data_IF_204057176341
#
_entry.id   IF_204057176341
#
_cell.length_a   1.000
_cell.length_b   1.000
_cell.length_c   1.000
_cell.angle_alpha   90.00
_cell.angle_beta   90.00
_cell.angle_gamma   90.00
#
_symmetry.space_group_name_H-M   'P 1'
#
loop_
_entity.id
_entity.type
_entity.pdbx_description
1 polymer ?
#
# COMPACT_ATOMS: atom_id res chain seq x y z
N UNK A 1 24.00 -41.80 27.45
CA UNK A 1 24.30 -40.63 26.28
C UNK A 1 23.83 -41.21 25.08
N UNK A 2 23.87 -41.96 24.71
CA UNK A 2 23.62 -42.39 23.21
C UNK A 2 21.63 -42.33 22.54
N UNK A 3 21.25 -42.25 23.73
CA UNK A 3 19.75 -43.09 23.80
C UNK A 3 18.86 -41.42 24.46
N UNK A 4 19.79 -40.41 24.87
CA UNK A 4 19.52 -39.06 25.04
C UNK A 4 19.18 -38.04 23.52
N UNK A 5 20.43 -38.34 22.89
CA UNK A 5 20.23 -37.77 21.62
C UNK A 5 19.70 -37.71 20.98
N UNK A 6 19.49 -39.60 20.79
CA UNK A 6 18.22 -40.06 19.95
C UNK A 6 17.19 -39.55 20.23
N UNK A 7 16.33 -39.08 21.42
CA UNK A 7 15.13 -38.58 21.64
C UNK A 7 15.45 -36.98 21.47
N UNK A 8 16.35 -36.35 21.44
CA UNK A 8 16.89 -34.76 21.34
C UNK A 8 16.16 -34.63 19.45
N UNK A 9 17.07 -35.33 18.42
CA UNK A 9 17.01 -35.87 17.27
C UNK A 9 15.42 -35.80 17.01
N UNK A 10 14.28 -36.78 17.71
CA UNK A 10 13.58 -37.18 17.29
C UNK A 10 12.28 -35.93 17.86
N UNK A 11 12.24 -35.53 18.52
CA UNK A 11 11.68 -33.78 19.17
C UNK A 11 11.61 -32.78 18.04
N UNK A 12 13.48 -32.79 17.48
CA UNK A 12 13.20 -31.77 16.56
C UNK A 12 13.13 -32.07 15.31
N UNK A 13 12.73 -33.77 15.06
CA UNK A 13 11.92 -34.11 13.91
C UNK A 13 10.39 -33.85 13.98
N UNK A 14 9.92 -33.58 15.38
CA UNK A 14 9.12 -33.97 15.66
C UNK A 14 8.09 -32.45 15.35
N UNK A 15 8.67 -31.09 15.23
CA UNK A 15 8.45 -29.87 15.47
C UNK A 15 7.36 -30.09 13.81
N UNK A 16 6.53 -29.69 14.07
CA UNK A 16 5.29 -29.88 13.28
C UNK A 16 5.59 -28.81 12.05
N UNK A 17 6.01 -29.14 10.82
CA UNK A 17 6.29 -28.41 9.52
C UNK A 17 5.07 -27.09 9.39
N UNK A 18 3.99 -27.13 9.88
CA UNK A 18 3.16 -26.36 9.94
C UNK A 18 3.69 -24.69 10.70
N UNK A 19 4.90 -24.90 11.04
CA UNK A 19 5.27 -23.99 12.17
C UNK A 19 6.11 -22.79 10.79
N UNK A 20 6.96 -23.75 10.49
CA UNK A 20 7.90 -23.12 9.29
C UNK A 20 7.25 -22.66 8.03
N UNK A 21 5.54 -23.44 7.78
CA UNK A 21 5.05 -22.36 6.69
C UNK A 21 4.25 -21.11 7.06
N UNK A 22 4.33 -20.36 8.54
CA UNK A 22 3.96 -19.52 8.94
C UNK A 22 4.71 -18.05 8.46
N UNK A 23 5.59 -18.55 7.88
CA UNK A 23 7.44 -18.05 7.66
C UNK A 23 7.00 -17.21 5.73
N UNK A 24 6.65 -18.03 5.36
CA UNK A 24 6.16 -18.08 3.51
C UNK A 24 5.59 -16.83 3.22
N UNK A 25 5.01 -16.17 4.18
CA UNK A 25 3.89 -14.86 3.73
C UNK A 25 5.02 -13.35 3.55
N UNK A 26 6.25 -13.58 3.88
CA UNK A 26 7.12 -12.34 3.92
C UNK A 26 7.39 -11.93 2.37
N UNK A 27 7.10 -10.92 1.79
CA UNK A 27 7.26 -10.41 0.28
C UNK A 27 6.60 -10.00 -0.47
N UNK A 28 4.93 -10.04 -0.14
CA UNK A 28 3.82 -9.61 -1.09
C UNK A 28 3.56 -8.28 -0.82
N UNK A 29 4.79 -7.31 -1.56
CA UNK A 29 4.58 -5.59 -1.18
C UNK A 29 4.50 -5.08 -2.69
N UNK A 30 3.30 -4.22 -2.65
CA UNK A 30 3.93 -3.20 -3.59
C UNK A 30 4.21 -1.71 -3.47
N UNK A 31 5.14 -1.12 -4.28
CA UNK A 31 5.94 -0.22 -4.23
C UNK A 31 4.82 1.15 -5.21
N UNK A 32 4.62 2.02 -4.27
CA UNK A 32 3.52 3.09 -4.79
C UNK A 32 4.72 4.39 -5.22
N UNK A 33 5.72 4.44 -4.56
CA UNK A 33 7.21 5.74 -4.99
C UNK A 33 7.15 6.21 -6.40
N UNK A 34 6.60 5.17 -7.44
CA UNK A 34 6.99 5.12 -8.81
C UNK A 34 5.51 5.95 -9.36
N UNK A 35 4.56 5.67 -9.04
CA UNK A 35 3.23 5.43 -9.31
C UNK A 35 2.79 7.15 -9.22
N UNK A 36 2.71 8.31 -10.01
CA UNK A 36 1.91 9.29 -9.31
C UNK A 36 1.18 9.46 -11.01
N UNK A 37 -0.39 10.49 -10.81
CA UNK A 37 -0.72 10.62 -11.74
C UNK A 37 0.02 11.56 -12.62
N UNK A 38 -0.28 11.45 -14.33
CA UNK A 38 0.13 12.09 -15.46
C UNK A 38 -1.01 13.72 -15.10
N UNK A 39 0.13 14.56 -14.33
CA UNK A 39 -0.70 15.89 -14.30
C UNK A 39 -0.29 16.94 -15.54
N UNK A 40 -1.11 17.48 -16.72
CA UNK A 40 -1.03 17.80 -17.54
C UNK A 40 -0.38 19.56 -17.76
N UNK A 41 -0.63 19.90 -16.44
CA UNK A 41 -0.80 21.27 -16.16
C UNK A 41 0.16 21.99 -15.00
N UNK A 42 0.61 22.52 -15.50
CA UNK A 42 1.54 23.59 -14.42
C UNK A 42 1.42 24.75 -13.57
N UNK A 43 1.69 25.02 -12.33
CA UNK A 43 1.61 26.24 -11.99
C UNK A 43 1.96 26.82 -10.44
N UNK A 44 1.96 27.87 -10.28
CA UNK A 44 2.73 28.30 -8.99
C UNK A 44 2.01 28.50 -7.99
N UNK A 45 0.79 27.29 -7.79
CA UNK A 45 -0.08 27.68 -6.60
C UNK A 45 0.38 26.31 -5.79
N UNK A 46 0.17 27.09 -4.86
CA UNK A 46 0.71 25.67 -3.46
C UNK A 46 -0.19 25.09 -3.27
N UNK A 47 -0.35 23.84 -3.00
CA UNK A 47 -1.34 22.56 -2.45
C UNK A 47 -1.24 21.80 -1.20
N UNK A 48 -1.80 22.01 -0.33
CA UNK A 48 -2.36 20.55 0.62
C UNK A 48 -2.94 19.20 0.32
N UNK A 49 -2.06 18.12 0.28
CA UNK A 49 -2.74 16.83 -0.34
C UNK A 49 -3.12 16.09 0.94
N UNK A 50 -3.77 15.17 1.42
CA UNK A 50 -4.14 14.46 2.26
C UNK A 50 -5.46 13.28 1.65
N UNK A 51 -4.71 12.13 2.04
CA UNK A 51 -5.66 11.14 1.92
C UNK A 51 -6.21 10.56 3.20
N UNK A 52 -7.81 10.82 3.30
CA UNK A 52 -8.62 10.07 3.78
C UNK A 52 -8.92 8.92 4.01
N UNK A 53 -8.18 7.41 4.65
CA UNK A 53 -8.53 5.96 4.62
C UNK A 53 -9.90 5.95 5.15
N UNK A 54 -11.16 5.11 4.20
CA UNK A 54 -12.10 5.25 4.95
C UNK A 54 -12.50 3.51 4.16
N UNK A 55 -11.59 3.00 4.16
CA UNK A 55 -11.99 1.74 4.08
C UNK A 55 -12.64 0.70 4.83
N UNK A 56 -13.40 -0.39 4.43
CA UNK A 56 -14.36 -0.70 5.59
C UNK A 56 -13.52 -1.48 6.46
N UNK A 57 -12.75 -2.44 5.47
CA UNK A 57 -12.19 -3.80 6.14
C UNK A 57 -10.61 -3.33 6.71
N UNK A 58 -10.29 -1.71 6.45
CA UNK A 58 -9.75 -0.54 7.78
C UNK A 58 -10.05 -0.49 8.94
N UNK A 59 -11.17 0.26 8.88
CA UNK A 59 -11.96 0.46 9.94
C UNK A 59 -12.54 -0.16 10.87
N UNK A 60 -12.94 -0.94 10.53
CA UNK A 60 -13.74 -2.39 11.07
C UNK A 60 -11.93 -3.28 12.16
N UNK A 61 -10.97 -2.86 11.29
CA UNK A 61 -9.52 -3.75 12.20
C UNK A 61 -9.17 -4.99 11.40
N UNK A 62 -10.26 -5.00 10.79
CA UNK A 62 -9.84 -6.51 9.51
C UNK A 62 -8.57 -6.74 8.65
N UNK A 63 -8.22 -5.48 8.43
CA UNK A 63 -6.70 -5.26 7.54
C UNK A 63 -5.99 -4.35 8.12
N UNK A 64 -4.86 -4.39 8.25
CA UNK A 64 -4.02 -3.07 8.40
C UNK A 64 -4.09 -2.12 7.03
N UNK A 65 -3.69 -0.84 7.87
CA UNK A 65 -3.67 0.55 6.93
C UNK A 65 -2.57 0.22 6.05
N UNK A 66 -1.64 -0.68 5.94
CA UNK A 66 -0.41 -0.65 5.11
C UNK A 66 -1.51 -2.09 3.64
N UNK A 67 -2.48 -2.44 3.69
CA UNK A 67 -2.96 -3.89 3.00
C UNK A 67 -3.08 -2.86 1.70
N UNK A 68 -2.64 -3.89 0.38
CA UNK A 68 -2.81 -3.18 -0.78
C UNK A 68 -3.49 -4.12 -1.57
N UNK A 69 -4.32 -5.37 -1.30
CA UNK A 69 -4.62 -6.02 -1.80
C UNK A 69 -4.42 -7.48 -1.50
N UNK A 70 -4.75 -8.56 -1.84
CA UNK A 70 -4.81 -10.28 -2.41
C UNK A 70 -4.09 -10.63 -3.18
N UNK A 71 -3.40 -11.84 -2.97
CA UNK A 71 -2.78 -12.65 -4.00
C UNK A 71 -2.98 -14.29 -3.42
N UNK A 72 -3.03 -14.73 -4.63
CA UNK A 72 -3.60 -16.45 -4.41
C UNK A 72 -2.76 -17.23 -4.80
N UNK A 73 -1.89 -18.08 -4.30
CA UNK A 73 -1.43 -19.12 -4.78
C UNK A 73 -2.12 -20.48 -5.08
N UNK A 74 -1.37 -21.46 -5.91
CA UNK A 74 -1.83 -22.33 -6.57
C UNK A 74 -2.79 -23.70 -5.57
N UNK A 75 -2.06 -22.86 -4.48
CA UNK A 75 -2.93 -23.78 -3.03
C UNK A 75 -4.40 -22.91 -2.81
N UNK A 76 -4.51 -22.01 -2.98
CA UNK A 76 -6.21 -21.44 -3.38
C UNK A 76 -5.99 -20.53 -1.88
N UNK A 77 -5.22 -20.22 -1.14
CA UNK A 77 -5.29 -19.76 0.04
C UNK A 77 -4.76 -18.20 0.37
N UNK A 78 -5.77 -17.27 -0.06
CA UNK A 78 -5.49 -16.28 0.34
C UNK A 78 -4.20 -15.20 1.07
N UNK A 79 -3.37 -14.47 0.80
CA UNK A 79 -2.32 -13.76 1.26
C UNK A 79 -2.55 -12.29 1.11
N UNK A 80 -2.57 -11.59 2.59
CA UNK A 80 -2.71 -10.32 1.68
C UNK A 80 -1.29 -9.93 1.21
N UNK A 81 -1.47 -8.56 0.50
CA UNK A 81 -0.54 -8.05 0.29
C UNK A 81 -0.61 -6.11 0.40
N UNK A 82 0.74 -5.91 0.99
CA UNK A 82 1.07 -4.76 1.68
C UNK A 82 1.77 -3.74 0.71
N UNK A 83 1.87 -2.64 1.72
CA UNK A 83 2.89 -1.54 1.24
C UNK A 83 3.96 -1.83 0.97
N UNK A 84 5.11 -1.73 -0.08
CA UNK A 84 6.75 -2.00 0.77
C UNK A 84 6.99 -1.53 1.73
N UNK A 85 6.71 -0.37 2.02
CA UNK A 85 7.39 0.85 2.43
C UNK A 85 6.63 1.05 4.11
N UNK A 86 6.08 -0.36 4.56
CA UNK A 86 5.25 -0.65 5.91
C UNK A 86 4.73 0.59 6.37
N UNK A 87 4.40 1.44 5.31
CA UNK A 87 3.48 2.67 5.49
C UNK A 87 1.81 2.49 5.12
N UNK A 88 1.09 3.45 5.87
CA UNK A 88 -0.16 3.57 5.42
C UNK A 88 -0.51 3.62 4.14
N UNK A 89 -1.23 2.88 3.02
CA UNK A 89 -1.67 3.20 1.71
C UNK A 89 -1.90 4.41 1.66
N UNK A 90 -2.90 4.72 2.39
CA UNK A 90 -3.09 6.92 1.93
C UNK A 90 -2.04 7.55 1.93
N UNK A 91 -1.00 7.61 2.84
CA UNK A 91 0.34 8.35 3.09
C UNK A 91 0.74 8.04 1.44
N UNK A 92 1.23 6.95 1.01
CA UNK A 92 1.59 6.36 -0.46
C UNK A 92 1.11 7.21 -1.31
N UNK A 93 -0.42 7.01 -1.60
CA UNK A 93 -1.38 7.61 -2.38
C UNK A 93 -1.14 9.31 -2.16
N UNK A 94 -0.85 9.42 -0.81
CA UNK A 94 -0.72 10.92 -0.94
C UNK A 94 0.74 11.46 -1.09
N UNK A 95 1.62 11.00 -1.09
CA UNK A 95 3.32 11.15 -1.75
C UNK A 95 3.34 11.15 -3.32
N UNK A 96 2.57 10.21 -3.79
CA UNK A 96 2.46 10.34 -5.00
C UNK A 96 1.72 11.23 -5.73
N UNK A 97 0.80 11.56 -5.16
CA UNK A 97 -0.06 12.96 -5.48
C UNK A 97 1.18 13.83 -5.45
N UNK A 98 1.75 14.19 -4.45
CA UNK A 98 2.90 15.40 -3.95
C UNK A 98 3.88 15.03 -5.20
N UNK A 99 4.70 13.82 -5.03
CA UNK A 99 5.21 14.07 -6.69
C UNK A 99 4.96 14.64 -7.80
N UNK A 100 3.78 14.00 -8.44
CA UNK A 100 3.11 14.27 -9.44
C UNK A 100 2.96 15.88 -9.74
N UNK A 101 2.39 16.57 -8.74
CA UNK A 101 2.44 17.88 -8.98
C UNK A 101 3.56 18.54 -8.58
N UNK A 102 4.92 18.41 -7.93
CA UNK A 102 6.45 18.71 -7.61
C UNK A 102 6.71 18.39 -9.29
N UNK A 103 6.62 17.46 -10.05
CA UNK A 103 6.84 16.90 -11.42
C UNK A 103 6.49 18.11 -12.45
N UNK A 104 5.27 18.68 -12.12
CA UNK A 104 4.94 19.72 -13.05
C UNK A 104 5.06 21.43 -12.78
N UNK A 105 5.85 20.92 -11.43
CA UNK A 105 6.56 23.00 -10.69
C UNK A 105 5.43 23.18 -10.05
N UNK A 106 4.08 22.62 -9.62
CA UNK A 106 3.52 22.70 -8.30
C UNK A 106 3.81 22.55 -6.87
N UNK A 107 3.79 23.61 -6.33
CA UNK A 107 4.59 23.11 -4.66
C UNK A 107 3.52 22.78 -3.87
N UNK A 108 3.27 21.39 -3.40
CA UNK A 108 2.79 20.31 -3.05
C UNK A 108 3.56 19.90 -1.85
N UNK A 109 2.27 19.92 -0.42
CA UNK A 109 2.98 18.97 0.42
C UNK A 109 1.68 18.20 1.11
N UNK A 110 2.47 17.04 1.78
CA UNK A 110 1.22 16.34 2.69
C UNK A 110 1.28 16.03 4.04
N UNK A 111 0.59 15.77 4.73
CA UNK A 111 0.45 15.32 5.82
C UNK A 111 -0.49 13.77 6.00
N UNK A 112 -0.08 13.21 6.81
CA UNK A 112 -0.54 12.07 7.54
C UNK A 112 -1.90 12.17 7.88
N UNK A 113 -3.03 11.37 7.67
CA UNK A 113 -4.25 11.42 8.28
C UNK A 113 -4.51 9.86 8.64
N UNK A 114 -5.12 10.18 9.91
CA UNK A 114 -5.59 8.58 10.17
C UNK A 114 -6.69 8.13 10.33
N UNK A 115 -6.77 7.07 9.84
CA UNK A 115 -8.43 6.26 9.58
C UNK A 115 -9.00 6.44 10.32
N UNK A 116 -8.63 6.52 11.57
CA UNK A 116 -9.66 7.19 12.73
C UNK A 116 -10.01 8.41 12.94
N UNK A 117 -9.31 9.24 12.36
CA UNK A 117 -9.69 10.53 12.01
C UNK A 117 -11.13 11.24 11.95
N UNK A 118 -11.94 12.21 12.40
CA UNK A 118 -13.09 12.72 11.63
C UNK A 118 -12.21 13.42 10.36
N UNK A 119 -13.41 13.61 9.12
CA UNK A 119 -13.16 13.89 8.12
C UNK A 119 -13.11 15.50 8.36
N UNK A 120 -13.68 16.04 9.54
CA UNK A 120 -13.29 17.72 10.11
C UNK A 120 -11.78 17.90 10.57
N UNK A 121 -11.27 16.61 11.18
CA UNK A 121 -10.15 16.99 11.66
C UNK A 121 -8.67 16.48 10.53
N UNK A 122 -9.54 15.64 9.98
CA UNK A 122 -8.56 15.85 8.77
C UNK A 122 -8.35 16.91 7.21
N UNK A 123 -9.57 17.76 7.33
CA UNK A 123 -9.34 18.87 6.81
C UNK A 123 -8.90 20.13 7.88
N UNK A 124 -8.74 19.90 8.87
CA UNK A 124 -8.29 21.07 9.44
C UNK A 124 -6.45 21.05 10.38
N UNK A 125 -6.03 19.25 9.76
CA UNK A 125 -4.47 18.97 9.70
C UNK A 125 -4.08 19.81 8.54
N UNK A 126 -5.10 19.43 7.32
CA UNK A 126 -4.01 19.76 6.45
C UNK A 126 -4.60 21.66 6.37
N UNK A 127 -5.41 22.10 7.07
CA UNK A 127 -5.39 23.94 6.49
C UNK A 127 -4.18 24.12 7.67
N UNK A 128 -3.65 23.34 8.10
CA UNK A 128 -2.40 24.06 9.47
C UNK A 128 -1.00 24.02 8.51
N UNK A 129 -1.37 23.35 7.19
CA UNK A 129 -0.41 23.43 6.20
C UNK A 129 -0.07 24.57 5.74
N UNK A 130 -1.17 25.84 5.90
CA UNK A 130 -1.07 27.29 5.11
C UNK A 130 -1.23 26.99 3.98
N UNK A 131 -1.52 26.21 3.23
CA UNK A 131 -1.13 26.04 1.55
C UNK A 131 -2.96 26.68 1.29
N UNK A 132 -2.78 27.23 -0.07
CA UNK A 132 -3.27 28.06 -0.75
C UNK A 132 -4.61 27.19 -1.29
N UNK A 133 -4.48 25.93 -1.32
CA UNK A 133 -5.65 24.77 -2.00
C UNK A 133 -5.42 23.66 -0.89
N UNK A 134 -6.59 23.74 -0.80
CA UNK A 134 -6.76 21.70 -0.06
C UNK A 134 -6.96 20.60 -1.08
N UNK A 135 -6.74 19.49 -1.64
CA UNK A 135 -6.86 18.30 -1.76
C UNK A 135 -7.25 16.91 -1.14
N UNK A 136 -8.30 16.78 -0.55
CA UNK A 136 -8.55 15.96 0.40
C UNK A 136 -9.15 14.40 -0.97
N UNK A 137 -8.40 13.21 -0.50
CA UNK A 137 -9.57 12.28 -1.11
C UNK A 137 -9.30 11.20 -0.41
N UNK A 138 -10.59 11.05 -0.17
CA UNK A 138 -11.43 9.50 0.45
C UNK A 138 -10.97 8.24 -0.31
N UNK A 139 -10.17 7.67 0.58
CA UNK A 139 -10.27 6.27 0.01
C UNK A 139 -11.34 5.06 0.12
N UNK A 140 -12.39 4.92 -0.44
CA UNK A 140 -13.47 4.31 -0.06
C UNK A 140 -13.26 2.62 -0.51
N UNK A 141 -11.97 2.61 -1.05
CA UNK A 141 -11.85 1.07 -1.69
C UNK A 141 -10.69 1.13 -2.39
N UNK A 142 -9.58 0.14 -1.97
CA UNK A 142 -8.44 0.02 -2.97
C UNK A 142 -7.81 -1.04 -2.22
N UNK A 143 -8.07 -2.47 -3.88
CA UNK A 143 -7.61 -4.19 -3.63
C UNK A 143 -7.06 -4.51 -4.58
N UNK A 144 -6.32 -5.04 -5.36
CA UNK A 144 -5.95 -5.80 -6.13
C UNK A 144 -6.63 -7.34 -5.58
N UNK A 145 -7.18 -8.19 -6.17
CA UNK A 145 -7.21 -9.60 -6.33
C UNK A 145 -6.47 -10.60 -7.54
N UNK A 146 -5.70 -11.16 -7.26
CA UNK A 146 -4.80 -11.91 -8.08
C UNK A 146 -4.91 -13.55 -7.85
N UNK A 147 -5.06 -14.33 -9.09
CA UNK A 147 -4.73 -15.71 -9.01
C UNK A 147 -3.24 -15.96 -9.53
N UNK A 148 -2.97 -17.36 -9.83
CA UNK A 148 -2.20 -17.63 -10.38
C UNK A 148 -1.94 -17.34 -12.07
N UNK A 149 -1.15 -17.37 -13.08
CA UNK A 149 -0.78 -16.87 -14.27
C UNK A 149 -1.77 -15.56 -14.93
N UNK A 150 -1.70 -14.74 -14.08
CA UNK A 150 -2.04 -13.27 -14.66
C UNK A 150 -0.86 -12.65 -15.55
N UNK A 151 -1.20 -12.12 -16.50
CA UNK A 151 -0.41 -11.52 -17.22
C UNK A 151 -0.86 -9.81 -17.42
N UNK A 152 -0.38 -9.13 -16.99
CA UNK A 152 -0.69 -7.41 -17.55
C UNK A 152 0.40 -6.95 -18.63
N UNK A 153 0.23 -6.91 -19.78
CA UNK A 153 0.13 -6.01 -21.17
C UNK A 153 0.36 -4.97 -21.09
N UNK A 154 1.44 -3.97 -20.87
CA UNK A 154 1.44 -2.88 -21.02
C UNK A 154 1.48 -2.20 -22.77
N UNK A 155 0.77 -2.18 -23.29
CA UNK A 155 0.82 -2.10 -24.99
C UNK A 155 0.96 -0.24 -25.25
N UNK A 156 2.24 0.37 -25.64
CA UNK A 156 1.99 1.23 -26.37
C UNK A 156 2.01 1.49 -27.85
N UNK A 157 1.02 1.91 -28.43
CA UNK A 157 0.41 1.78 -29.99
C UNK A 157 1.00 2.51 -30.62
N UNK A 158 2.42 3.36 -30.38
CA UNK A 158 2.75 4.80 -30.75
C UNK A 158 3.97 4.35 -31.33
N UNK A 159 4.47 3.33 -30.05
CA UNK A 159 5.88 2.53 -30.91
C UNK A 159 5.80 1.25 -32.00
N UNK A 160 4.72 0.91 -32.72
CA UNK A 160 4.94 0.05 -33.64
C UNK A 160 4.81 0.27 -35.12
N UNK A 161 5.29 1.88 -35.36
CA UNK A 161 5.65 1.94 -36.60
C UNK A 161 7.08 2.24 -36.93
N UNK A 162 7.76 1.52 -36.84
CA UNK A 162 9.36 1.67 -37.24
C UNK A 162 9.67 0.82 -38.40
#
# INVERSE_FOLDING_TARGET
MRKIISIAVMILLLLPVPVLAAFLAIGQNANYADAWPKIEYGSDINIAVGVYDQRPYIIDGEKSPTYTGTVRPFTGNPWNVNTKSDKPLADEIASAVVSGFLHVGIQAQSISIAFSDSQQAAIEKLRHLGKKRIVLITLQEWRSDTYVNNNFLYINPESAIG
#
